data_IF_086208104719
#
_entry.id   IF_086208104719
#
_cell.length_a   1.000
_cell.length_b   1.000
_cell.length_c   1.000
_cell.angle_alpha   90.00
_cell.angle_beta   90.00
_cell.angle_gamma   90.00
#
_symmetry.space_group_name_H-M   'P 1'
#
loop_
_entity.id
_entity.type
_entity.pdbx_description
1 polymer ?
#
# COMPACT_ATOMS: atom_id res chain seq x y z
N UNK A 1 1.34 -13.85 -2.12
CA UNK A 1 1.56 -13.20 -1.35
C UNK A 1 0.17 -14.04 -0.26
N UNK A 2 0.10 -14.27 0.77
CA UNK A 2 -0.72 -14.62 1.28
C UNK A 2 -2.37 -13.55 1.61
N UNK A 3 -3.07 -14.09 1.57
CA UNK A 3 -4.65 -13.20 2.37
C UNK A 3 -3.71 -12.47 4.14
N UNK A 4 -3.13 -13.03 4.38
CA UNK A 4 -2.73 -12.23 6.02
C UNK A 4 -1.79 -11.53 5.69
N UNK A 5 -0.67 -11.66 4.45
CA UNK A 5 -0.14 -10.46 4.00
C UNK A 5 -0.35 -9.02 3.09
N UNK A 6 -2.08 -9.56 2.67
CA UNK A 6 -2.16 -8.33 2.14
C UNK A 6 -3.39 -7.57 2.95
N UNK A 7 -4.16 -8.02 4.16
CA UNK A 7 -4.58 -7.93 5.15
C UNK A 7 -3.47 -7.26 6.49
N UNK A 8 -2.30 -7.52 6.41
CA UNK A 8 -1.55 -6.46 7.06
C UNK A 8 -0.64 -5.57 6.49
N UNK A 9 -0.76 -5.21 5.12
CA UNK A 9 -0.23 -4.15 4.14
C UNK A 9 -1.74 -3.13 4.11
N UNK A 10 -2.82 -3.77 4.26
CA UNK A 10 -3.91 -3.01 3.86
C UNK A 10 -3.87 -1.86 5.52
N UNK A 11 -4.01 -2.82 6.79
CA UNK A 11 -4.20 -2.17 7.87
C UNK A 11 -2.64 -1.47 7.87
N UNK A 12 -1.70 -1.74 7.16
CA UNK A 12 -0.41 -1.10 7.60
C UNK A 12 -0.91 0.95 7.08
N UNK A 13 -1.18 0.49 5.63
CA UNK A 13 -1.45 1.65 4.60
C UNK A 13 -2.32 2.85 5.51
N UNK A 14 -3.45 2.06 6.21
CA UNK A 14 -4.33 3.09 7.10
C UNK A 14 -3.88 3.86 8.26
N UNK A 15 -2.80 3.20 8.83
CA UNK A 15 -2.40 3.82 10.07
C UNK A 15 -1.37 4.53 9.65
N UNK A 16 -0.86 4.34 8.62
CA UNK A 16 0.40 5.41 7.98
C UNK A 16 -0.75 6.87 7.55
N UNK A 17 -1.56 6.16 7.27
CA UNK A 17 -2.47 7.33 6.94
C UNK A 17 -3.13 8.46 7.91
N UNK A 18 -3.66 7.81 9.25
CA UNK A 18 -3.14 8.49 10.07
C UNK A 18 -2.73 9.25 10.75
N UNK A 19 -1.20 8.88 10.57
CA UNK A 19 0.08 9.82 11.44
C UNK A 19 0.13 10.40 10.10
N UNK A 20 0.23 10.68 9.05
CA UNK A 20 0.09 11.53 7.93
C UNK A 20 -0.86 12.65 8.45
N UNK A 21 -1.82 12.39 8.94
CA UNK A 21 -2.91 13.39 9.21
C UNK A 21 -2.40 14.13 10.35
N UNK A 22 -2.25 13.40 11.13
CA UNK A 22 -1.89 13.96 12.66
C UNK A 22 -0.50 14.25 13.25
N UNK A 23 0.48 13.75 11.65
CA UNK A 23 1.67 14.75 11.77
C UNK A 23 1.94 16.27 11.46
N UNK A 24 2.64 17.19 12.81
CA UNK A 24 2.76 18.29 12.72
C UNK A 24 3.69 18.75 11.76
N UNK A 25 4.74 18.19 11.82
CA UNK A 25 5.92 18.36 10.65
C UNK A 25 5.58 17.60 9.46
N UNK A 26 5.81 19.01 8.39
CA UNK A 26 5.36 18.40 6.73
C UNK A 26 6.59 17.59 6.41
N UNK A 27 7.36 17.30 6.84
CA UNK A 27 8.45 16.06 6.68
C UNK A 27 7.98 14.97 7.03
N UNK A 28 7.86 14.76 7.95
CA UNK A 28 7.15 13.70 8.66
C UNK A 28 5.31 13.30 8.13
N UNK A 29 4.76 14.17 7.74
CA UNK A 29 3.57 13.87 7.43
C UNK A 29 3.89 13.32 5.49
N UNK A 30 5.04 13.78 4.45
CA UNK A 30 5.37 13.75 3.74
C UNK A 30 5.89 11.81 3.47
N UNK A 31 6.28 11.61 4.47
CA UNK A 31 7.24 10.45 4.28
C UNK A 31 6.11 9.20 5.11
N UNK A 32 5.20 9.72 6.05
CA UNK A 32 3.77 8.83 6.38
C UNK A 32 3.22 8.76 4.98
N UNK A 33 3.06 9.17 3.93
CA UNK A 33 1.99 9.97 3.13
C UNK A 33 2.70 8.83 1.58
N UNK A 34 3.99 9.03 1.88
CA UNK A 34 5.28 7.43 1.23
C UNK A 34 4.74 5.97 1.35
N UNK A 35 5.16 5.78 2.62
CA UNK A 35 4.63 4.52 3.29
C UNK A 35 3.33 4.11 3.28
N UNK A 36 2.19 4.67 3.25
CA UNK A 36 0.80 4.73 2.93
C UNK A 36 0.80 4.00 1.43
N UNK A 37 1.00 4.96 0.44
CA UNK A 37 1.42 4.76 -0.64
C UNK A 37 1.58 3.45 -0.92
N UNK A 38 3.03 2.88 -0.10
CA UNK A 38 3.67 1.36 -1.12
C UNK A 38 3.17 0.48 -0.33
N UNK A 39 2.54 0.42 1.06
CA UNK A 39 1.78 -0.77 1.34
C UNK A 39 0.48 -0.87 1.02
N UNK A 40 -0.22 0.84 0.58
CA UNK A 40 -1.26 0.22 -0.22
C UNK A 40 -1.26 -0.67 -1.74
N UNK A 41 0.30 -0.02 -2.44
CA UNK A 41 0.51 -0.89 -3.50
C UNK A 41 0.78 -3.02 -3.57
N UNK A 42 1.34 -2.94 -2.33
CA UNK A 42 1.66 -4.06 -1.98
C UNK A 42 0.59 -5.00 -1.28
N UNK A 43 -0.52 -4.03 -0.86
CA UNK A 43 -1.86 -4.29 -0.34
C UNK A 43 -2.86 -5.22 -1.70
N UNK A 44 -2.17 -4.14 -2.75
CA UNK A 44 -3.34 -4.30 -3.90
C UNK A 44 -2.39 -5.25 -4.86
N UNK A 45 -1.16 -5.84 -5.22
CA UNK A 45 -0.05 -6.49 -5.71
C UNK A 45 -0.95 -8.19 -5.68
N UNK A 46 -1.38 -7.95 -4.73
CA UNK A 46 -2.20 -9.68 -4.38
C UNK A 46 -3.28 -9.80 -4.90
N UNK A 47 -3.97 -8.72 -5.79
CA UNK A 47 -4.79 -8.59 -6.95
C UNK A 47 -4.30 -8.61 -8.37
N UNK A 48 -2.94 -8.53 -8.47
CA UNK A 48 -2.40 -8.57 -9.97
C UNK A 48 -1.89 -9.83 -10.10
N UNK A 49 -2.10 -11.00 -10.06
CA UNK A 49 -1.94 -12.54 -10.30
C UNK A 49 -3.49 -12.63 -10.97
N UNK A 50 -3.65 -12.91 -12.56
CA UNK A 50 -3.15 -13.04 -13.43
C UNK A 50 -3.85 -12.24 -14.32
N UNK A 51 -3.26 -11.35 -15.14
CA UNK A 51 -4.00 -11.55 -16.35
C UNK A 51 -2.07 -10.88 -16.99
N UNK A 52 -1.23 -12.35 -16.99
CA UNK A 52 -0.31 -12.38 -18.21
C UNK A 52 -1.50 -11.52 -19.34
N UNK A 53 -0.13 -11.10 -20.31
CA UNK A 53 -0.38 -10.77 -21.69
C UNK A 53 -0.41 -11.90 -22.07
N UNK A 54 -1.67 -12.44 -22.09
CA UNK A 54 -2.21 -13.47 -23.34
C UNK A 54 -1.68 -12.93 -24.81
N UNK A 55 -0.47 -12.39 -25.36
CA UNK A 55 -0.78 -12.30 -26.53
C UNK A 55 -0.17 -13.30 -27.32
N UNK A 56 -2.01 -13.14 -28.03
CA UNK A 56 -2.51 -14.18 -29.05
C UNK A 56 -1.76 -13.31 -30.11
N UNK A 57 -0.46 -13.95 -30.66
CA UNK A 57 0.10 -13.48 -31.73
C UNK A 57 1.13 -14.67 -32.60
#
# INVERSE_FOLDING_TARGET
MSDHDKSYFARRAAEEAELALAAADPEAQEAHRRLQRAYTERASVGERVSNEAEVIG
#
